data_IF_366039520702
#
_entry.id   IF_366039520702
#
_cell.length_a   1.000
_cell.length_b   1.000
_cell.length_c   1.000
_cell.angle_alpha   90.00
_cell.angle_beta   90.00
_cell.angle_gamma   90.00
#
_symmetry.space_group_name_H-M   'P 1'
#
loop_
_entity.id
_entity.type
_entity.pdbx_description
1 polymer ?
#
# COMPACT_ATOMS: atom_id res chain seq x y z
N UNK A 1 17.19 26.37 4.76
CA UNK A 1 17.18 25.01 5.21
C UNK A 1 15.95 24.89 4.54
N UNK A 2 15.07 23.72 3.29
CA UNK A 2 14.11 23.31 3.24
C UNK A 2 13.46 22.52 4.05
N UNK A 3 12.14 22.69 4.85
CA UNK A 3 11.71 22.29 5.59
C UNK A 3 11.11 20.78 4.48
N UNK A 4 11.73 19.62 4.94
CA UNK A 4 11.41 18.52 4.25
C UNK A 4 10.24 17.77 4.78
N UNK A 5 9.15 18.73 5.01
CA UNK A 5 7.89 18.17 5.72
C UNK A 5 7.21 16.96 5.34
N UNK A 6 7.30 16.82 3.62
CA UNK A 6 6.57 15.86 3.14
C UNK A 6 7.93 14.59 3.00
N UNK A 7 8.86 14.78 3.35
CA UNK A 7 9.72 13.38 3.07
C UNK A 7 9.80 12.19 3.77
N UNK A 8 8.86 10.92 3.39
CA UNK A 8 9.19 10.07 4.75
C UNK A 8 10.08 9.05 4.79
N UNK A 9 10.78 8.66 5.81
CA UNK A 9 11.63 8.34 6.44
C UNK A 9 11.73 6.70 6.84
N UNK A 10 10.62 6.14 6.63
CA UNK A 10 10.27 4.65 6.92
C UNK A 10 9.61 4.31 5.42
N UNK A 11 9.62 3.28 5.31
CA UNK A 11 8.79 2.98 4.14
C UNK A 11 8.61 0.96 4.36
N UNK A 12 7.46 0.25 4.41
CA UNK A 12 7.73 -1.14 4.48
C UNK A 12 6.90 -2.07 3.25
N UNK A 13 6.99 -2.66 2.89
CA UNK A 13 6.39 -3.59 1.17
C UNK A 13 5.13 -4.16 2.41
N UNK A 14 4.12 -4.73 1.46
CA UNK A 14 2.98 -5.00 1.52
C UNK A 14 2.48 -5.67 0.39
N UNK A 15 1.77 -6.80 -0.17
CA UNK A 15 1.18 -7.59 -0.42
C UNK A 15 0.24 -8.34 -0.31
N UNK A 16 -0.83 -8.57 -1.47
CA UNK A 16 -2.34 -9.21 -1.05
C UNK A 16 -3.13 -9.60 -2.56
N UNK A 17 -3.84 -10.21 -2.34
CA UNK A 17 -4.78 -11.18 -3.42
C UNK A 17 -5.67 -11.16 -2.97
N UNK A 18 -6.84 -10.61 -4.19
CA UNK A 18 -8.24 -11.01 -4.18
C UNK A 18 -9.27 -11.47 -5.21
N UNK A 19 -10.08 -12.30 -4.82
CA UNK A 19 -11.14 -13.04 -6.16
C UNK A 19 -12.70 -12.94 -5.45
N UNK A 20 -13.22 -11.86 -6.30
CA UNK A 20 -14.55 -11.51 -6.16
C UNK A 20 -15.05 -11.49 -7.66
N UNK A 21 -16.07 -11.25 -7.78
CA UNK A 21 -17.15 -11.09 -9.11
C UNK A 21 -16.70 -9.67 -9.71
N UNK A 22 -17.11 -8.58 -7.96
CA UNK A 22 -16.71 -7.40 -8.81
C UNK A 22 -15.02 -6.87 -8.56
N UNK A 23 -14.68 -5.72 -9.40
CA UNK A 23 -13.71 -5.32 -9.79
C UNK A 23 -13.09 -4.80 -8.43
N UNK A 24 -14.20 -4.05 -8.02
CA UNK A 24 -13.47 -3.24 -6.97
C UNK A 24 -13.60 -3.71 -5.35
N UNK A 25 -14.74 -4.58 -5.07
CA UNK A 25 -14.47 -5.65 -4.18
C UNK A 25 -13.34 -6.53 -4.35
N UNK A 26 -12.89 -6.91 -5.53
CA UNK A 26 -11.42 -7.83 -5.46
C UNK A 26 -10.53 -7.03 -5.12
N UNK A 27 -10.22 -5.69 -5.06
CA UNK A 27 -9.27 -4.65 -4.77
C UNK A 27 -9.42 -4.63 -3.61
N UNK A 28 -10.60 -4.16 -3.12
CA UNK A 28 -10.74 -4.46 -1.37
C UNK A 28 -10.08 -5.18 -0.85
N UNK A 29 -10.67 -6.66 -1.24
CA UNK A 29 -10.07 -8.03 -0.83
C UNK A 29 -8.54 -7.49 -0.42
N UNK A 30 -7.75 -7.51 -1.37
CA UNK A 30 -6.50 -7.24 -2.16
C UNK A 30 -5.86 -6.68 -0.46
N UNK A 31 -6.62 -5.29 -0.36
CA UNK A 31 -6.28 -4.40 0.34
C UNK A 31 -6.27 -4.78 1.77
N UNK A 32 -7.55 -5.62 2.07
CA UNK A 32 -7.47 -6.34 3.44
C UNK A 32 -6.34 -7.13 3.75
N UNK A 33 -5.75 -8.31 2.93
CA UNK A 33 -4.93 -9.46 2.41
C UNK A 33 -3.90 -8.75 2.81
N UNK A 34 -3.59 -7.54 2.60
CA UNK A 34 -1.95 -6.44 2.52
C UNK A 34 -2.05 -5.98 3.84
N UNK A 35 -3.13 -5.80 4.50
CA UNK A 35 -3.55 -5.20 6.40
C UNK A 35 -3.31 -3.31 5.70
N UNK A 36 -3.99 -2.93 5.03
CA UNK A 36 -3.89 -1.53 4.38
C UNK A 36 -5.25 -0.97 3.94
N UNK A 37 -5.97 -1.64 3.79
CA UNK A 37 -7.47 -1.28 3.58
C UNK A 37 -8.35 -0.39 4.55
N UNK A 38 -7.95 0.29 5.96
CA UNK A 38 -8.46 0.78 6.48
C UNK A 38 -7.48 2.27 6.56
N UNK A 39 -7.00 2.63 5.62
CA UNK A 39 -6.05 4.04 5.51
C UNK A 39 -6.52 5.22 4.18
N UNK A 40 -6.38 5.89 4.45
CA UNK A 40 -6.40 6.42 2.68
C UNK A 40 -5.38 6.85 1.94
N UNK A 41 -5.45 5.50 0.94
CA UNK A 41 -4.24 5.51 0.34
C UNK A 41 -4.07 6.61 -1.31
N UNK A 42 -3.04 7.56 -0.73
CA UNK A 42 -2.32 8.05 -1.97
C UNK A 42 -1.73 8.02 -2.87
N UNK A 43 -2.10 7.31 -4.04
CA UNK A 43 -0.79 7.12 -4.65
C UNK A 43 -0.10 7.67 -5.59
N UNK A 44 1.43 7.72 -5.55
CA UNK A 44 2.39 8.45 -5.61
C UNK A 44 3.73 7.77 -6.81
N UNK A 45 4.17 8.64 -7.17
CA UNK A 45 5.50 7.90 -8.16
C UNK A 45 6.28 7.00 -7.37
N UNK A 46 6.92 6.08 -8.01
CA UNK A 46 8.17 4.64 -7.51
C UNK A 46 9.31 5.29 -7.03
N UNK A 47 9.49 6.35 -5.97
CA UNK A 47 10.86 7.06 -6.00
C UNK A 47 10.84 6.97 -4.17
N UNK A 48 11.99 5.84 -3.53
CA UNK A 48 12.39 5.92 -2.53
C UNK A 48 13.09 7.01 -2.18
N UNK A 49 12.93 7.85 -0.89
CA UNK A 49 14.08 9.16 -0.62
C UNK A 49 15.02 8.50 -0.24
N UNK A 50 16.37 9.00 -0.21
CA UNK A 50 17.80 9.17 0.48
C UNK A 50 17.55 8.53 2.18
N UNK A 51 18.20 7.99 2.34
CA UNK A 51 18.25 7.89 3.93
C UNK A 51 16.46 6.75 4.32
N UNK A 52 15.61 6.91 3.87
CA UNK A 52 14.67 5.91 4.32
C UNK A 52 14.68 4.86 4.90
N UNK A 53 14.58 4.34 5.28
CA UNK A 53 14.12 3.02 6.56
C UNK A 53 13.81 2.15 5.96
N UNK A 54 13.62 1.04 5.60
CA UNK A 54 12.95 -0.14 5.07
C UNK A 54 12.89 -0.63 6.52
N UNK A 55 11.44 -0.46 6.93
CA UNK A 55 11.17 -1.44 8.22
C UNK A 55 9.71 -2.69 7.50
N UNK A 56 9.96 -3.50 8.66
CA UNK A 56 9.04 -4.45 8.87
C UNK A 56 7.58 -4.16 9.04
N UNK A 57 6.55 -5.00 8.11
CA UNK A 57 5.46 -4.03 7.89
C UNK A 57 4.55 -3.97 9.43
N UNK A 58 4.92 -4.62 10.42
CA UNK A 58 4.35 -5.08 11.74
C UNK A 58 4.66 -3.21 12.40
N UNK A 59 5.67 -2.94 12.15
CA UNK A 59 6.60 -1.56 13.21
C UNK A 59 5.80 -0.27 11.83
N UNK A 60 5.66 -0.68 10.83
CA UNK A 60 5.46 0.12 10.11
C UNK A 60 3.82 0.81 10.58
N UNK A 61 3.15 -0.28 10.17
CA UNK A 61 1.81 -0.20 10.92
C UNK A 61 1.57 0.20 12.09
N UNK A 62 2.48 -0.06 13.13
CA UNK A 62 2.12 -0.02 14.27
C UNK A 62 2.41 1.87 15.04
N UNK A 63 2.65 2.15 13.73
CA UNK A 63 3.10 4.15 13.84
C UNK A 63 1.96 4.64 12.74
N UNK A 64 0.98 3.95 12.15
CA UNK A 64 -0.22 4.73 11.24
C UNK A 64 -1.09 4.57 12.27
N UNK A 65 -2.58 5.12 12.38
CA UNK A 65 -3.32 5.38 12.99
C UNK A 65 -4.65 4.83 11.60
N UNK A 66 -5.78 4.20 11.70
CA UNK A 66 -6.58 3.91 10.74
C UNK A 66 -7.13 5.62 10.44
N UNK A 67 -7.69 5.43 8.95
CA UNK A 67 -8.14 6.88 8.98
C UNK A 67 -6.65 7.71 7.81
N UNK A 68 -5.80 7.37 8.50
CA UNK A 68 -4.70 8.64 7.85
C UNK A 68 -4.54 8.30 6.64
N UNK A 69 -3.71 9.40 6.03
CA UNK A 69 -3.22 10.15 4.58
C UNK A 69 -2.07 8.97 4.85
N UNK A 70 -1.93 7.81 3.56
CA UNK A 70 -0.78 7.11 3.40
C UNK A 70 -0.23 7.05 2.50
N UNK A 71 1.00 7.70 1.65
CA UNK A 71 1.24 7.96 0.27
C UNK A 71 1.99 6.51 -0.10
N UNK A 72 1.49 6.22 -1.17
CA UNK A 72 1.68 4.55 -1.50
C UNK A 72 2.18 4.09 -2.91
N UNK A 73 3.01 3.52 -3.18
CA UNK A 73 3.27 3.05 -4.43
C UNK A 73 2.62 1.81 -4.92
N UNK A 74 1.84 1.77 -5.40
CA UNK A 74 0.65 0.76 -6.03
C UNK A 74 1.38 -0.11 -7.46
N UNK A 75 1.00 -0.93 -7.50
CA UNK A 75 1.32 -2.08 -8.29
C UNK A 75 0.30 -2.98 -8.18
N UNK A 76 -0.35 -3.41 -9.47
CA UNK A 76 -1.55 -3.98 -9.26
C UNK A 76 -1.96 -4.38 -10.88
N UNK A 77 -2.26 -5.99 -10.47
CA UNK A 77 -2.99 -6.74 -11.50
C UNK A 77 -4.21 -7.22 -11.78
N UNK A 78 -5.29 -7.04 -12.28
CA UNK A 78 -6.41 -7.92 -12.39
C UNK A 78 -6.93 -8.67 -13.69
N UNK A 79 -7.39 -9.81 -13.04
CA UNK A 79 -8.21 -11.07 -14.31
C UNK A 79 -9.11 -11.24 -14.04
N UNK A 80 -10.09 -11.40 -15.00
CA UNK A 80 -11.54 -11.73 -14.81
C UNK A 80 -11.59 -13.46 -15.55
N UNK A 81 -10.76 -13.92 -16.24
CA UNK A 81 -10.25 -15.32 -16.55
C UNK A 81 -10.01 -16.08 -15.46
N UNK A 82 -10.59 -17.53 -15.18
CA UNK A 82 -10.76 -18.23 -14.05
C UNK A 82 -9.25 -19.08 -14.27
N UNK A 83 -8.47 -18.93 -13.08
CA UNK A 83 -7.26 -19.92 -13.53
C UNK A 83 -5.74 -18.95 -14.10
N UNK A 84 -6.56 -17.96 -14.21
CA UNK A 84 -5.34 -16.61 -14.74
C UNK A 84 -4.36 -16.51 -13.27
N UNK A 85 -2.75 -16.49 -13.24
CA UNK A 85 -1.92 -16.23 -12.87
C UNK A 85 -1.47 -14.60 -13.09
N UNK A 86 -1.89 -13.98 -11.52
CA UNK A 86 -1.76 -12.17 -11.77
C UNK A 86 -0.82 -11.88 -10.31
#
# INVERSE_FOLDING_TARGET
MVSSALVPKKVFFTSGSGAQKDRLTSFEMALIKASIHCYNLVEVSSILPPKCRIVSRQEGLSELMPGSIVFTVISRLSSNEPGARI
#
